data_IF_996694035824
#
_entry.id   IF_996694035824
#
_cell.length_a   1.000
_cell.length_b   1.000
_cell.length_c   1.000
_cell.angle_alpha   90.00
_cell.angle_beta   90.00
_cell.angle_gamma   90.00
#
_symmetry.space_group_name_H-M   'P 1'
#
loop_
_entity.id
_entity.type
_entity.pdbx_description
1 polymer ?
#
# COMPACT_ATOMS: atom_id res chain seq x y z
N UNK A 1 8.61 -5.20 19.33
CA UNK A 1 9.73 -4.53 18.14
C UNK A 1 9.62 -3.38 17.60
N UNK A 2 10.67 -2.75 17.30
CA UNK A 2 10.46 -1.56 16.80
C UNK A 2 10.42 -1.91 15.03
N UNK A 3 9.34 -1.39 14.46
CA UNK A 3 9.00 -1.27 12.87
C UNK A 3 10.57 -1.09 11.62
N UNK A 4 10.61 -2.26 11.39
CA UNK A 4 11.87 -2.12 10.19
C UNK A 4 11.86 -2.03 8.71
N UNK A 5 12.21 -1.72 8.13
CA UNK A 5 11.78 -1.26 6.71
C UNK A 5 12.85 -1.24 6.32
N UNK A 6 13.27 -1.93 4.91
CA UNK A 6 13.93 -2.34 4.25
C UNK A 6 13.58 -2.60 2.70
N UNK A 7 14.02 -1.17 1.60
CA UNK A 7 13.75 -1.23 0.42
C UNK A 7 14.80 -1.14 -0.26
N UNK A 8 14.64 -1.84 -1.60
CA UNK A 8 15.57 -2.15 -2.91
C UNK A 8 14.78 -1.53 -3.58
N UNK A 9 15.45 -1.53 -5.15
CA UNK A 9 14.59 -1.22 -6.52
C UNK A 9 13.27 -1.84 -6.51
N UNK A 10 13.61 -3.40 -6.52
CA UNK A 10 12.39 -3.99 -6.82
C UNK A 10 11.51 -4.74 -5.51
N UNK A 11 12.04 -4.36 -4.58
CA UNK A 11 11.51 -5.46 -2.85
C UNK A 11 11.58 -4.36 -1.79
N UNK A 12 9.94 -4.31 -1.17
CA UNK A 12 10.08 -3.84 0.26
C UNK A 12 10.23 -5.07 1.24
N UNK A 13 10.64 -4.72 2.30
CA UNK A 13 10.34 -5.71 3.10
C UNK A 13 9.67 -4.87 4.64
N UNK A 14 9.09 -5.34 5.26
CA UNK A 14 9.00 -4.69 6.49
C UNK A 14 8.91 -5.90 7.40
N UNK A 15 9.20 -5.74 8.62
CA UNK A 15 8.96 -6.08 9.99
C UNK A 15 8.35 -5.46 10.99
N UNK A 16 7.31 -6.09 11.89
CA UNK A 16 6.76 -5.26 12.83
C UNK A 16 5.97 -6.09 13.83
N UNK A 17 6.05 -5.85 14.97
CA UNK A 17 5.00 -6.19 15.95
C UNK A 17 3.76 -6.23 15.38
N UNK A 18 3.37 -5.16 15.21
CA UNK A 18 1.62 -4.92 13.92
C UNK A 18 1.44 -6.27 13.28
N UNK A 19 2.40 -6.79 12.42
CA UNK A 19 2.60 -7.87 11.52
C UNK A 19 2.66 -9.12 12.11
N UNK A 20 3.33 -9.42 13.50
CA UNK A 20 3.22 -10.65 14.04
C UNK A 20 2.30 -10.74 15.02
N UNK A 21 1.86 -9.83 15.21
CA UNK A 21 0.29 -9.91 16.17
C UNK A 21 -0.72 -10.14 15.57
N UNK A 22 -1.20 -9.44 14.42
CA UNK A 22 -2.11 -9.52 13.24
C UNK A 22 -2.32 -10.50 12.37
N UNK A 23 -1.61 -11.68 12.65
CA UNK A 23 -1.59 -12.35 11.62
C UNK A 23 -2.70 -12.69 10.26
N UNK A 24 -3.81 -13.43 10.93
CA UNK A 24 -5.07 -13.25 10.27
C UNK A 24 -5.44 -12.01 8.94
N UNK A 25 -5.54 -10.85 9.83
CA UNK A 25 -5.44 -9.30 9.24
C UNK A 25 -4.43 -9.28 7.97
N UNK A 26 -3.30 -9.62 8.43
CA UNK A 26 -1.94 -9.58 7.41
C UNK A 26 -2.09 -10.07 6.33
N UNK A 27 -2.68 -11.34 6.87
CA UNK A 27 -2.73 -12.56 5.51
C UNK A 27 -3.78 -11.87 4.17
N UNK A 28 -5.25 -11.35 5.01
CA UNK A 28 -5.98 -10.81 3.76
C UNK A 28 -5.54 -9.39 3.57
N UNK A 29 -4.52 -8.63 3.93
CA UNK A 29 -4.03 -7.54 3.10
C UNK A 29 -3.54 -8.16 2.19
N UNK A 30 -2.53 -9.00 2.53
CA UNK A 30 -1.29 -9.83 1.49
C UNK A 30 -1.91 -10.18 0.40
N UNK A 31 -2.99 -10.87 0.38
CA UNK A 31 -4.27 -11.17 -0.32
C UNK A 31 -4.93 -10.25 -1.01
N UNK A 32 -4.91 -9.22 -0.89
CA UNK A 32 -5.35 -7.97 -1.60
C UNK A 32 -4.23 -7.17 -2.14
N UNK A 33 -3.18 -7.69 -2.11
CA UNK A 33 -2.01 -6.94 -2.70
C UNK A 33 -1.21 -7.94 -3.54
N UNK A 34 -1.20 -9.18 -3.75
CA UNK A 34 -1.10 -10.09 -4.62
C UNK A 34 -1.25 -9.67 -6.28
N UNK A 35 -3.10 -9.42 -5.73
CA UNK A 35 -3.86 -8.92 -6.96
C UNK A 35 -3.83 -7.51 -7.95
N UNK A 36 -2.62 -6.64 -6.84
CA UNK A 36 -2.53 -5.27 -7.57
C UNK A 36 -1.15 -5.30 -8.74
N UNK A 37 -2.02 -4.62 -9.65
CA UNK A 37 -0.94 -4.30 -10.92
C UNK A 37 0.68 -3.81 -10.74
N UNK A 38 1.31 -4.76 -10.69
CA UNK A 38 2.87 -4.50 -10.71
C UNK A 38 3.62 -5.06 -9.56
N UNK A 39 2.72 -5.76 -8.74
CA UNK A 39 3.22 -6.68 -7.41
C UNK A 39 3.57 -8.06 -8.36
N UNK A 40 4.51 -8.85 -7.60
CA UNK A 40 5.10 -9.68 -8.95
C UNK A 40 4.87 -10.92 -7.65
N UNK A 41 5.19 -10.77 -6.76
CA UNK A 41 5.34 -11.56 -5.04
C UNK A 41 4.92 -11.38 -3.83
N UNK A 42 4.66 -12.09 -3.28
CA UNK A 42 4.17 -11.18 -1.55
C UNK A 42 4.38 -12.35 -0.53
N UNK A 43 5.58 -12.74 0.15
CA UNK A 43 5.73 -13.58 1.13
C UNK A 43 5.64 -12.89 2.89
N UNK A 44 4.45 -13.06 3.38
CA UNK A 44 4.13 -12.95 4.33
C UNK A 44 4.53 -14.15 5.64
N UNK A 45 6.09 -13.75 6.12
CA UNK A 45 6.33 -14.85 7.30
C UNK A 45 6.54 -14.41 8.50
N UNK A 46 4.83 -15.15 9.03
CA UNK A 46 3.73 -15.00 10.08
C UNK A 46 4.92 -14.64 11.57
N UNK A 47 5.37 -15.84 11.64
CA UNK A 47 6.60 -16.10 13.05
C UNK A 47 7.33 -15.34 13.48
N UNK A 48 7.91 -14.66 11.93
CA UNK A 48 9.09 -13.59 12.01
C UNK A 48 8.34 -11.93 11.67
N UNK A 49 6.95 -11.93 12.23
CA UNK A 49 5.95 -10.61 12.17
C UNK A 49 6.68 -9.96 10.68
N UNK A 50 7.01 -10.55 9.73
CA UNK A 50 7.50 -9.35 8.42
C UNK A 50 6.70 -10.20 7.25
N UNK A 51 6.54 -8.96 5.75
CA UNK A 51 6.07 -9.08 4.35
C UNK A 51 7.13 -8.66 4.11
N UNK A 52 7.43 -9.50 3.04
CA UNK A 52 8.36 -8.93 1.70
C UNK A 52 7.63 -9.16 0.36
N UNK A 53 7.54 -8.02 -0.47
CA UNK A 53 6.85 -7.33 -1.68
C UNK A 53 7.60 -7.06 -2.71
N UNK A 54 7.60 -8.07 -3.41
CA UNK A 54 8.72 -7.61 -4.65
C UNK A 54 7.95 -7.19 -5.98
N UNK A 55 7.97 -6.57 -6.58
CA UNK A 55 7.44 -5.46 -7.55
C UNK A 55 8.19 -4.91 -8.80
N UNK A 56 7.22 -4.81 -10.00
CA UNK A 56 7.68 -4.24 -11.24
C UNK A 56 8.09 -2.74 -11.01
N UNK A 57 9.08 -2.00 -10.92
CA UNK A 57 9.57 -1.26 -10.81
C UNK A 57 8.61 0.32 -11.78
N UNK A 58 8.59 -0.88 -12.80
CA UNK A 58 8.16 0.23 -14.26
C UNK A 58 6.65 0.34 -14.51
N UNK A 59 5.85 -0.68 -13.24
CA UNK A 59 4.51 -0.84 -13.47
C UNK A 59 3.80 -0.21 -11.83
N UNK A 60 4.70 -0.04 -10.96
CA UNK A 60 4.53 0.41 -9.51
C UNK A 60 5.46 0.87 -8.88
N UNK A 61 5.13 2.28 -8.89
CA UNK A 61 6.61 3.16 -8.19
C UNK A 61 6.72 2.30 -6.44
N UNK A 62 7.90 2.56 -5.73
CA UNK A 62 8.18 1.97 -4.61
C UNK A 62 7.43 3.05 -3.43
N UNK A 63 7.34 4.26 -3.78
CA UNK A 63 7.24 5.29 -3.20
C UNK A 63 5.25 5.01 -2.98
N UNK A 64 4.55 4.44 -4.02
CA UNK A 64 2.59 3.93 -4.14
C UNK A 64 2.54 2.74 -3.39
N UNK A 65 3.53 2.00 -3.27
CA UNK A 65 3.34 0.54 -2.60
C UNK A 65 4.27 0.80 -1.14
N UNK A 66 4.98 1.79 -0.67
CA UNK A 66 4.80 2.15 0.56
C UNK A 66 3.93 2.79 1.31
N UNK A 67 2.95 3.79 0.23
CA UNK A 67 1.40 4.61 0.60
C UNK A 67 0.76 3.42 1.78
N UNK A 68 0.21 2.05 0.41
CA UNK A 68 -0.33 1.48 0.69
C UNK A 68 0.13 0.80 2.02
N UNK A 69 1.30 0.37 2.05
CA UNK A 69 2.01 -0.67 3.22
C UNK A 69 1.50 0.27 4.78
N UNK A 70 1.87 1.81 4.72
CA UNK A 70 1.38 2.65 5.69
C UNK A 70 0.00 2.59 6.21
N UNK A 71 -0.72 2.49 5.20
CA UNK A 71 -2.27 2.64 5.46
C UNK A 71 -2.89 1.63 6.07
N UNK A 72 -2.40 0.80 5.83
CA UNK A 72 -2.57 -0.98 6.48
C UNK A 72 -1.77 -0.76 7.65
N UNK A 73 -1.08 -0.13 8.08
CA UNK A 73 -0.96 -0.13 9.14
C UNK A 73 0.70 -0.51 9.76
N UNK A 74 1.29 -1.36 8.97
CA UNK A 74 2.68 -2.42 9.07
C UNK A 74 3.75 -1.55 9.23
N UNK A 75 3.27 -0.42 9.82
CA UNK A 75 4.49 0.50 9.98
C UNK A 75 4.04 1.27 11.34
N UNK A 76 3.22 0.66 12.09
CA UNK A 76 2.64 1.35 13.34
C UNK A 76 3.35 0.59 14.24
N UNK A 77 4.37 0.99 15.19
CA UNK A 77 4.64 0.85 16.61
C UNK A 77 3.66 0.73 17.52
N UNK A 78 3.27 -0.25 18.26
CA UNK A 78 2.39 -0.30 19.60
C UNK A 78 2.97 1.26 20.23
N UNK A 79 2.21 2.09 21.17
CA UNK A 79 2.66 3.60 21.95
C UNK A 79 3.29 2.83 23.34
N UNK A 80 4.88 3.29 23.09
CA UNK A 80 4.92 4.04 24.04
C UNK A 80 4.58 5.95 23.93
N UNK A 81 3.41 6.47 24.47
CA UNK A 81 3.08 7.73 24.00
C UNK A 81 4.16 8.67 23.54
N UNK A 82 5.21 8.46 23.42
CA UNK A 82 6.20 9.85 22.66
C UNK A 82 6.67 9.34 21.19
N UNK A 83 6.04 8.32 20.95
CA UNK A 83 6.35 8.33 19.28
C UNK A 83 5.71 8.97 18.48
N UNK A 84 3.89 9.18 18.44
CA UNK A 84 3.41 9.97 17.67
C UNK A 84 3.86 11.46 17.09
N UNK A 85 4.73 12.24 17.67
CA UNK A 85 4.67 13.45 17.72
C UNK A 85 6.02 13.78 16.64
N UNK A 86 6.66 13.07 16.73
CA UNK A 86 8.12 12.83 15.86
C UNK A 86 7.86 12.49 14.42
N UNK A 87 7.13 10.87 14.25
CA UNK A 87 6.94 10.65 12.27
C UNK A 87 5.44 11.55 12.04
N UNK A 88 4.71 11.62 12.69
CA UNK A 88 3.93 12.02 12.00
C UNK A 88 4.33 13.91 11.86
N UNK A 89 4.93 14.64 12.20
CA UNK A 89 5.70 15.79 12.34
C UNK A 89 6.55 16.07 10.70
N UNK A 90 7.11 14.92 10.64
CA UNK A 90 8.02 14.76 9.53
C UNK A 90 7.48 14.29 8.37
N UNK A 91 6.12 13.66 8.54
CA UNK A 91 5.52 13.38 7.05
C UNK A 91 4.71 14.33 6.87
N UNK A 92 3.89 14.78 7.86
CA UNK A 92 2.60 16.08 7.21
C UNK A 92 3.56 17.54 6.23
N UNK A 93 4.92 17.41 6.76
CA UNK A 93 5.76 18.33 6.37
C UNK A 93 5.94 18.08 4.52
N UNK A 94 5.79 17.09 4.46
CA UNK A 94 6.63 16.67 3.65
C UNK A 94 5.15 16.34 2.45
N UNK A 95 4.05 15.63 2.50
CA UNK A 95 3.04 15.02 2.03
C UNK A 95 1.55 16.73 1.51
N UNK A 96 1.59 17.92 3.16
CA UNK A 96 0.88 18.79 2.62
C UNK A 96 1.83 19.75 1.28
N UNK A 97 2.95 19.59 0.83
CA UNK A 97 3.40 20.26 -0.39
C UNK A 97 2.79 19.51 -1.84
N UNK A 98 2.72 18.21 -1.51
CA UNK A 98 2.84 17.19 -2.87
C UNK A 98 1.34 16.67 -3.43
N UNK A 99 0.03 17.33 -3.05
CA UNK A 99 -1.47 17.02 -3.06
C UNK A 99 -1.77 17.45 -4.01
N UNK A 100 -1.13 18.19 -4.60
CA UNK A 100 -1.82 18.67 -5.83
C UNK A 100 -1.64 18.21 -7.32
N UNK A 101 -1.18 16.97 -7.11
CA UNK A 101 -1.13 16.50 -8.32
C UNK A 101 -1.76 14.97 -8.42
N UNK A 102 -2.55 14.06 -8.78
CA UNK A 102 -2.93 13.15 -9.39
C UNK A 102 -4.06 12.47 -9.38
N UNK A 103 -4.85 13.24 -9.97
CA UNK A 103 -6.09 12.73 -10.43
C UNK A 103 -6.02 11.64 -11.27
N UNK A 104 -6.47 10.61 -11.05
CA UNK A 104 -6.55 9.16 -11.47
C UNK A 104 -7.32 9.08 -12.81
N UNK A 105 -6.36 9.32 -13.94
CA UNK A 105 -7.15 9.28 -15.22
C UNK A 105 -7.42 8.49 -15.97
N UNK A 106 -9.04 7.48 -15.23
CA UNK A 106 -9.56 6.29 -16.00
C UNK A 106 -10.51 7.44 -17.04
N UNK A 107 -9.34 7.53 -18.70
CA UNK A 107 -10.11 7.26 -19.62
C UNK A 107 -10.92 6.21 -19.99
N UNK A 108 -12.43 6.71 -19.83
CA UNK A 108 -13.20 5.63 -20.16
C UNK A 108 -13.58 6.66 -21.48
N UNK A 109 -13.34 5.56 -22.51
CA UNK A 109 -13.76 6.05 -23.90
C UNK A 109 -15.53 5.97 -23.93
N UNK A 110 -16.41 7.38 -24.12
CA UNK A 110 -17.45 7.50 -24.06
C UNK A 110 -18.31 6.72 -25.54
N UNK A 111 -17.30 6.00 -26.53
CA UNK A 111 -18.13 4.99 -27.57
C UNK A 111 -17.55 3.96 -27.52
N UNK A 112 -19.34 3.43 -27.24
CA UNK A 112 -19.77 2.57 -27.47
C UNK A 112 -20.88 1.87 -26.56
N UNK A 113 -22.18 2.76 -26.70
CA UNK A 113 -23.33 2.56 -25.75
C UNK A 113 -24.56 3.50 -26.72
N UNK A 114 -24.32 2.90 -27.99
CA UNK A 114 -25.28 3.28 -28.82
C UNK A 114 -25.93 2.19 -29.32
N UNK A 115 -26.79 1.38 -29.09
CA UNK A 115 -27.72 0.69 -29.56
C UNK A 115 -28.34 -0.37 -28.98
N UNK A 116 -29.82 -0.65 -28.59
CA UNK A 116 -30.54 -1.25 -27.58
C UNK A 116 -30.46 -0.43 -26.26
N UNK A 117 -31.47 0.40 -26.09
CA UNK A 117 -33.10 0.25 -26.03
C UNK A 117 -33.56 1.32 -26.17
N UNK A 118 -34.59 1.49 -27.78
CA UNK A 118 -35.43 2.48 -27.88
C UNK A 118 -36.46 1.77 -28.10
N UNK A 119 -37.32 1.34 -27.47
CA UNK A 119 -38.14 0.54 -27.78
C UNK A 119 -39.40 -0.07 -26.34
N UNK A 120 -39.49 0.79 -25.56
CA UNK A 120 -40.95 1.05 -25.18
C UNK A 120 -41.68 2.32 -25.24
N UNK A 121 -42.36 2.10 -25.82
CA UNK A 121 -43.69 3.34 -26.04
C UNK A 121 -44.45 2.68 -25.06
#
# INVERSE_FOLDING_TARGET
>A
MSPYLHQTQNRIRVRSDFILRNPGMVARQVATMEGMPGVLEVVHRRYAGSVAVRFDEHKISSKALLAHIEAEGWLSAQKDKAYIDTTVRHLTRHVAKGLAVMTFNMVVKPSMLKTVVQLIR
#
